data_IF_672957513888
#
_entry.id   IF_672957513888
#
_cell.length_a   1.000
_cell.length_b   1.000
_cell.length_c   1.000
_cell.angle_alpha   90.00
_cell.angle_beta   90.00
_cell.angle_gamma   90.00
#
_symmetry.space_group_name_H-M   'P 1'
#
loop_
_entity.id
_entity.type
_entity.pdbx_description
1 polymer ?
#
# COMPACT_ATOMS: atom_id res chain seq x y z
N UNK A 1 -30.65 18.70 -18.29
CA UNK A 1 -30.56 17.69 -17.78
C UNK A 1 -30.49 16.69 -19.48
N UNK A 2 -31.01 16.71 -20.07
CA UNK A 2 -30.61 16.51 -21.67
C UNK A 2 -29.11 16.59 -21.79
N UNK A 3 -29.03 17.67 -21.60
CA UNK A 3 -27.45 17.99 -22.25
C UNK A 3 -26.30 17.63 -22.04
N UNK A 4 -26.02 16.93 -20.59
CA UNK A 4 -25.23 16.49 -19.77
C UNK A 4 -24.59 14.65 -20.59
N UNK A 5 -25.93 14.21 -20.91
CA UNK A 5 -25.84 12.86 -22.05
C UNK A 5 -25.47 12.79 -23.61
N UNK A 6 -25.03 14.03 -23.60
CA UNK A 6 -24.47 14.14 -25.23
C UNK A 6 -23.17 14.23 -25.20
N UNK A 7 -22.47 14.32 -23.73
CA UNK A 7 -21.23 14.76 -23.49
C UNK A 7 -20.37 13.45 -24.26
N UNK A 8 -19.74 13.09 -24.82
CA UNK A 8 -18.55 12.02 -24.69
C UNK A 8 -17.90 11.86 -23.22
N UNK A 9 -17.89 10.77 -22.97
CA UNK A 9 -17.55 10.31 -21.80
C UNK A 9 -15.53 10.27 -22.29
N UNK A 10 -15.01 10.76 -21.46
CA UNK A 10 -13.58 11.57 -21.79
C UNK A 10 -12.99 12.49 -21.77
N UNK A 11 -11.59 13.13 -21.92
CA UNK A 11 -11.03 14.06 -22.03
C UNK A 11 -10.97 14.31 -23.73
N UNK A 12 -11.96 16.05 -24.15
CA UNK A 12 -11.70 16.13 -25.37
C UNK A 12 -10.59 16.12 -26.40
N UNK A 13 -10.68 15.63 -27.32
CA UNK A 13 -9.35 15.75 -28.48
C UNK A 13 -9.79 16.91 -29.23
N UNK A 14 -8.38 17.45 -29.21
CA UNK A 14 -8.08 18.22 -30.73
C UNK A 14 -8.41 17.70 -32.22
N UNK A 15 -8.05 18.32 -33.21
CA UNK A 15 -8.72 17.82 -34.65
C UNK A 15 -7.16 17.24 -34.71
N UNK A 16 -6.15 17.33 -34.48
CA UNK A 16 -4.75 16.61 -34.31
C UNK A 16 -4.77 15.36 -33.73
N UNK A 17 -5.79 15.18 -33.04
CA UNK A 17 -6.23 13.88 -32.27
C UNK A 17 -5.36 13.69 -31.12
N UNK A 18 -4.46 14.94 -30.62
CA UNK A 18 -4.12 14.89 -29.14
C UNK A 18 -5.30 15.09 -28.29
N UNK A 19 -5.06 15.24 -27.11
CA UNK A 19 -5.58 15.37 -25.75
C UNK A 19 -5.51 16.85 -25.31
N UNK A 20 -6.53 17.59 -25.32
CA UNK A 20 -7.23 19.26 -24.96
C UNK A 20 -7.00 19.13 -23.54
N UNK A 21 -6.09 19.01 -22.33
CA UNK A 21 -6.10 18.99 -21.04
C UNK A 21 -6.82 20.05 -20.72
N UNK A 22 -6.70 21.04 -21.23
CA UNK A 22 -7.14 23.06 -21.16
C UNK A 22 -8.72 22.09 -20.91
N UNK A 23 -9.62 21.17 -21.34
CA UNK A 23 -10.74 21.01 -20.72
C UNK A 23 -11.31 19.84 -20.11
N UNK A 24 -10.18 19.41 -19.70
CA UNK A 24 -9.88 18.24 -18.71
C UNK A 24 -10.51 19.25 -17.39
N UNK A 25 -11.02 18.52 -16.03
CA UNK A 25 -11.51 18.83 -14.99
C UNK A 25 -10.17 19.72 -14.11
N UNK A 26 -8.52 18.45 -14.08
CA UNK A 26 -7.66 19.63 -13.23
C UNK A 26 -7.01 20.39 -14.69
N UNK A 27 -7.23 20.82 -15.55
CA UNK A 27 -6.43 20.94 -16.86
C UNK A 27 -5.37 20.92 -16.87
N UNK A 28 -4.86 19.59 -16.65
CA UNK A 28 -3.55 19.38 -16.77
C UNK A 28 -3.96 17.53 -16.53
N UNK A 29 -2.76 16.82 -17.32
CA UNK A 29 -2.89 15.23 -17.29
C UNK A 29 -2.73 14.92 -15.74
N UNK A 30 -3.82 13.77 -14.71
CA UNK A 30 -4.09 13.38 -13.85
C UNK A 30 -4.05 12.21 -13.97
N UNK A 31 -3.84 11.27 -13.11
CA UNK A 31 -3.50 10.27 -12.76
C UNK A 31 -3.69 9.39 -11.51
N UNK A 32 -3.89 8.00 -11.46
CA UNK A 32 -4.07 7.56 -10.25
C UNK A 32 -2.67 7.20 -9.67
N UNK A 33 -2.77 7.35 -8.00
CA UNK A 33 -1.60 7.48 -7.46
C UNK A 33 -0.94 5.87 -6.90
N UNK A 34 0.41 5.61 -7.17
CA UNK A 34 0.99 4.39 -7.05
C UNK A 34 1.36 4.85 -5.75
N UNK A 35 1.60 5.55 -4.69
CA UNK A 35 2.10 6.03 -3.15
C UNK A 35 1.55 6.94 -2.95
N UNK A 36 1.45 7.31 -1.67
CA UNK A 36 1.57 8.88 -0.90
C UNK A 36 2.45 9.60 -0.04
N UNK A 37 3.70 8.06 -0.59
CA UNK A 37 4.62 8.55 0.42
C UNK A 37 5.48 9.85 -0.24
N UNK A 38 5.62 10.95 -1.32
CA UNK A 38 6.03 11.85 -1.44
C UNK A 38 5.54 12.69 -0.63
N UNK A 39 4.32 12.79 -0.18
CA UNK A 39 3.02 13.62 0.27
C UNK A 39 3.41 13.84 1.97
N UNK A 40 3.79 12.40 2.27
CA UNK A 40 3.59 11.90 3.51
C UNK A 40 5.03 12.82 3.98
N UNK A 41 6.07 12.60 3.09
CA UNK A 41 7.34 13.56 3.36
C UNK A 41 7.21 14.72 3.91
N UNK A 42 6.39 15.66 3.13
CA UNK A 42 6.10 16.67 3.13
C UNK A 42 5.80 17.17 4.63
N UNK A 43 4.64 16.02 4.85
CA UNK A 43 3.82 16.53 6.07
C UNK A 43 4.13 16.14 7.26
N UNK A 44 5.26 14.90 6.93
CA UNK A 44 6.24 14.69 8.25
C UNK A 44 7.59 15.81 8.74
N UNK A 45 7.45 16.74 7.43
CA UNK A 45 7.87 18.29 8.02
C UNK A 45 7.93 18.72 9.31
N UNK A 46 6.16 19.09 9.30
CA UNK A 46 5.96 19.43 10.09
C UNK A 46 5.07 18.84 10.97
N UNK A 47 4.44 17.80 10.83
CA UNK A 47 3.57 16.91 12.17
C UNK A 47 4.26 15.54 12.44
N UNK A 48 5.99 15.78 12.05
CA UNK A 48 7.01 15.28 12.78
C UNK A 48 6.54 13.41 12.23
N UNK A 49 5.61 12.83 12.84
CA UNK A 49 4.90 11.26 12.72
C UNK A 49 3.52 11.30 11.78
N UNK A 50 3.95 10.82 10.70
CA UNK A 50 2.20 10.97 9.29
C UNK A 50 2.32 8.97 9.22
N UNK A 51 1.00 9.18 9.08
CA UNK A 51 0.69 7.74 8.08
C UNK A 51 -0.72 7.96 7.16
N UNK A 52 -0.62 7.37 6.10
CA UNK A 52 -1.86 7.12 5.21
C UNK A 52 -2.23 5.57 5.39
N UNK A 53 -3.95 6.12 5.06
CA UNK A 53 -4.32 4.21 4.80
C UNK A 53 -5.16 4.87 3.55
N UNK A 54 -5.13 4.44 2.55
CA UNK A 54 -5.48 4.70 0.90
C UNK A 54 -5.82 3.91 0.19
N UNK A 55 -6.06 4.16 -0.67
CA UNK A 55 -6.57 3.37 -2.26
C UNK A 55 -5.29 3.95 -2.96
N UNK A 56 -4.17 2.74 -4.11
CA UNK A 56 -3.35 2.42 -4.75
C UNK A 56 -3.55 1.97 -6.13
N UNK A 57 -2.78 2.44 -6.97
CA UNK A 57 -3.46 2.03 -8.10
C UNK A 57 -2.00 1.52 -8.75
N UNK A 58 -1.88 0.01 -9.66
CA UNK A 58 -1.23 -0.26 -10.84
C UNK A 58 -1.41 -1.13 -12.15
N UNK A 59 -1.23 0.14 -12.78
CA UNK A 59 -1.74 0.10 -14.34
C UNK A 59 -0.90 -1.36 -14.98
N UNK A 60 0.04 -1.86 -14.33
CA UNK A 60 1.03 -3.21 -15.29
C UNK A 60 0.03 -4.18 -15.63
N UNK A 61 -0.14 -4.73 -16.89
CA UNK A 61 -1.10 -5.81 -17.07
C UNK A 61 -0.22 -7.15 -17.09
N UNK A 62 -0.73 -7.40 -15.55
CA UNK A 62 -0.05 -8.32 -14.76
C UNK A 62 -0.60 -9.46 -14.16
N UNK A 63 -1.71 -10.65 -14.97
CA UNK A 63 -2.51 -11.53 -14.28
C UNK A 63 -1.67 -12.91 -13.41
N UNK A 64 -1.56 -12.24 -12.37
CA UNK A 64 -0.97 -13.44 -11.70
C UNK A 64 -1.98 -13.43 -10.25
N UNK A 65 -2.07 -14.62 -9.76
CA UNK A 65 -3.07 -14.53 -8.31
C UNK A 65 -2.65 -13.81 -6.97
N UNK A 66 -1.55 -12.70 -7.32
CA UNK A 66 -0.70 -12.02 -6.45
C UNK A 66 -0.86 -10.54 -6.66
N UNK A 67 -1.03 -10.26 -7.97
CA UNK A 67 -1.44 -8.89 -8.40
C UNK A 67 -2.95 -8.31 -8.55
N UNK A 68 -2.98 -7.53 -8.06
CA UNK A 68 -4.15 -6.45 -8.23
C UNK A 68 -4.04 -4.92 -9.06
N UNK A 69 -4.71 -4.35 -9.83
CA UNK A 69 -4.82 -3.24 -10.14
C UNK A 69 -5.27 -1.86 -9.28
N UNK A 70 -5.91 -2.60 -8.20
CA UNK A 70 -6.55 -1.57 -7.18
C UNK A 70 -6.11 -2.31 -5.59
N UNK A 71 -5.37 -1.73 -4.78
CA UNK A 71 -5.41 -2.39 -3.49
C UNK A 71 -4.77 -1.23 -2.76
N UNK A 72 -5.20 -1.48 -1.38
CA UNK A 72 -4.82 -0.33 -0.34
C UNK A 72 -3.37 -0.83 0.59
N UNK A 73 -2.81 0.92 0.69
CA UNK A 73 -1.60 0.82 0.89
C UNK A 73 -1.49 1.82 2.50
N UNK A 74 -1.38 0.82 3.85
CA UNK A 74 -0.55 1.41 4.84
C UNK A 74 0.70 1.73 4.52
N UNK A 75 1.15 3.29 4.36
CA UNK A 75 2.58 3.79 4.31
C UNK A 75 2.72 5.34 5.53
N UNK A 76 3.33 5.14 6.65
CA UNK A 76 4.15 5.67 7.64
C UNK A 76 5.54 6.21 7.31
N UNK A 77 5.57 7.26 7.67
CA UNK A 77 6.63 8.61 7.55
C UNK A 77 6.82 9.05 8.52
N UNK A 78 8.42 8.85 8.96
CA UNK A 78 8.80 9.18 10.90
C UNK A 78 9.80 10.52 10.44
N UNK A 79 9.62 12.27 10.49
CA UNK A 79 11.14 12.76 10.38
C UNK A 79 11.95 11.77 11.69
N UNK A 80 13.54 12.82 10.94
CA UNK A 80 14.25 12.35 11.79
C UNK A 80 14.61 10.68 12.02
N UNK A 81 14.15 9.84 11.26
CA UNK A 81 13.88 8.32 11.70
C UNK A 81 15.26 8.03 10.49
N UNK A 82 16.11 6.91 10.81
CA UNK A 82 16.94 6.45 10.10
C UNK A 82 16.86 5.27 9.73
N UNK A 83 17.28 4.21 8.58
CA UNK A 83 16.95 2.83 8.79
C UNK A 83 16.98 1.95 9.25
N UNK A 84 17.58 2.10 10.65
CA UNK A 84 17.54 1.55 12.29
C UNK A 84 16.00 1.66 12.57
N UNK A 85 15.53 2.83 12.66
CA UNK A 85 14.25 2.92 13.40
C UNK A 85 13.31 2.64 12.23
N UNK A 86 13.28 2.60 11.16
CA UNK A 86 12.71 2.29 10.11
C UNK A 86 12.49 0.77 10.25
N UNK A 87 13.43 -0.16 10.08
CA UNK A 87 13.35 -1.42 10.57
C UNK A 87 12.48 -2.02 12.16
N UNK A 88 12.82 -0.78 13.09
CA UNK A 88 12.56 -1.33 14.41
C UNK A 88 10.98 -0.87 14.18
N UNK A 89 10.51 0.02 13.69
CA UNK A 89 9.62 0.09 13.47
C UNK A 89 8.45 -0.68 12.82
N UNK A 90 8.87 -1.31 11.38
CA UNK A 90 8.22 -1.90 10.72
C UNK A 90 8.11 -3.57 11.30
N UNK A 91 9.19 -3.74 12.14
CA UNK A 91 8.55 -5.48 12.59
C UNK A 91 7.86 -4.92 13.96
N UNK A 92 8.33 -4.04 14.83
CA UNK A 92 7.12 -3.74 15.72
C UNK A 92 5.46 -3.71 15.59
N UNK A 93 5.16 -3.31 14.46
CA UNK A 93 3.89 -2.70 13.62
C UNK A 93 3.55 -4.44 13.20
N UNK A 94 4.41 -5.40 12.56
CA UNK A 94 3.87 -6.43 12.24
C UNK A 94 3.26 -7.26 13.34
N UNK A 95 4.32 -7.33 14.12
CA UNK A 95 4.43 -8.35 15.40
C UNK A 95 3.24 -7.81 16.25
N UNK A 96 2.72 -6.55 16.29
CA UNK A 96 2.19 -5.66 17.15
C UNK A 96 0.42 -6.33 16.50
N UNK A 97 0.57 -6.12 15.20
CA UNK A 97 -0.85 -6.99 14.45
C UNK A 97 -0.63 -8.26 14.52
N UNK A 98 0.35 -9.02 14.70
CA UNK A 98 0.04 -10.52 14.75
C UNK A 98 -0.57 -10.68 16.16
N UNK A 99 -0.14 -10.12 17.49
CA UNK A 99 -0.77 -10.53 18.76
C UNK A 99 -2.01 -9.67 18.66
N UNK A 100 -2.12 -8.51 17.88
CA UNK A 100 -3.88 -8.03 18.38
C UNK A 100 -4.85 -8.68 17.91
N UNK A 101 -4.39 -9.54 16.51
CA UNK A 101 -5.61 -10.46 15.85
C UNK A 101 -5.79 -12.05 16.53
N UNK A 102 -4.68 -12.41 17.36
CA UNK A 102 -4.57 -13.54 18.17
C UNK A 102 -5.11 -13.39 19.14
N UNK A 103 -5.44 -12.22 20.05
CA UNK A 103 -5.76 -12.04 21.28
C UNK A 103 -7.22 -11.78 20.72
N UNK A 104 -7.61 -10.98 19.78
CA UNK A 104 -9.03 -10.45 19.38
C UNK A 104 -9.97 -11.21 18.63
N UNK A 105 -9.01 -11.88 17.79
CA UNK A 105 -9.75 -12.37 16.54
C UNK A 105 -9.89 -13.88 16.19
N UNK A 106 -9.22 -14.65 17.28
CA UNK A 106 -9.13 -15.96 17.64
C UNK A 106 -9.72 -17.01 17.15
N UNK A 107 -10.98 -16.98 17.24
CA UNK A 107 -11.99 -18.05 16.87
C UNK A 107 -12.39 -17.38 15.11
N UNK A 108 -12.35 -16.38 14.63
CA UNK A 108 -12.56 -16.53 13.12
C UNK A 108 -11.21 -16.54 12.69
N UNK A 109 -9.81 -16.34 12.90
CA UNK A 109 -8.58 -17.15 12.25
C UNK A 109 -8.91 -18.64 12.50
N UNK A 110 -9.44 -19.14 13.43
CA UNK A 110 -9.13 -20.69 13.71
C UNK A 110 -9.71 -21.45 12.71
N UNK A 111 -11.62 -20.43 12.76
CA UNK A 111 -12.22 -21.21 11.53
C UNK A 111 -11.71 -20.36 9.91
N UNK A 112 -11.47 -19.63 9.83
CA UNK A 112 -10.55 -19.37 8.56
C UNK A 112 -9.88 -20.08 8.18
N UNK A 113 -8.90 -21.08 9.17
CA UNK A 113 -7.38 -22.10 8.41
C UNK A 113 -7.86 -23.38 8.21
N UNK A 114 -9.18 -23.75 9.08
CA UNK A 114 -9.60 -25.25 9.21
C UNK A 114 -9.69 -25.40 8.04
N UNK A 115 -9.08 -26.97 7.99
CA UNK A 115 -9.08 -27.55 6.39
C UNK A 115 -8.17 -26.79 5.55
N UNK A 116 -7.80 -25.83 5.52
CA UNK A 116 -6.90 -24.90 4.70
C UNK A 116 -5.52 -24.72 4.94
N UNK A 117 -5.05 -24.17 5.69
CA UNK A 117 -3.64 -24.00 6.51
C UNK A 117 -3.54 -24.23 8.06
N UNK A 118 -3.64 -25.77 8.67
CA UNK A 118 -3.69 -26.00 10.09
C UNK A 118 -2.32 -24.90 10.67
N UNK A 119 -0.79 -24.73 10.14
CA UNK A 119 0.19 -24.16 10.35
C UNK A 119 -0.32 -22.52 10.75
N UNK A 120 -1.50 -21.67 10.18
CA UNK A 120 -1.20 -20.64 10.01
C UNK A 120 -1.20 -19.94 11.34
N UNK A 121 -1.73 -20.23 12.45
CA UNK A 121 -2.09 -19.58 13.81
C UNK A 121 -0.38 -19.95 13.99
N UNK A 122 0.09 -20.87 14.11
CA UNK A 122 1.69 -21.15 15.10
C UNK A 122 2.22 -20.24 14.15
N UNK A 123 2.02 -20.10 12.86
CA UNK A 123 3.19 -18.84 12.09
C UNK A 123 3.02 -17.87 12.55
N UNK A 124 1.18 -17.08 12.50
CA UNK A 124 1.09 -16.29 13.71
C UNK A 124 2.18 -16.06 15.04
N UNK A 125 1.90 -16.83 15.83
CA UNK A 125 2.49 -16.85 16.81
C UNK A 125 4.16 -16.96 16.56
N UNK A 126 4.67 -17.76 15.86
CA UNK A 126 6.18 -17.31 15.68
C UNK A 126 6.40 -15.79 14.83
N UNK A 127 5.81 -15.57 14.29
CA UNK A 127 6.59 -13.70 13.76
C UNK A 127 5.60 -13.20 15.11
N UNK A 128 4.85 -13.30 15.66
CA UNK A 128 4.73 -12.09 16.60
C UNK A 128 5.47 -11.95 18.06
N UNK A 129 6.44 -13.24 18.24
CA UNK A 129 7.11 -13.37 19.55
C UNK A 129 8.82 -13.50 19.07
N UNK A 130 9.03 -13.64 17.70
CA UNK A 130 10.51 -13.94 17.17
C UNK A 130 11.03 -12.49 16.53
N UNK A 131 12.85 -12.15 17.28
CA UNK A 131 12.82 -10.89 16.20
C UNK A 131 13.50 -11.29 14.63
N UNK A 132 13.36 -10.13 14.06
CA UNK A 132 13.34 -10.23 12.89
C UNK A 132 15.20 -10.38 12.37
N UNK A 133 15.58 -11.59 11.55
CA UNK A 133 16.62 -11.27 11.29
C UNK A 133 17.45 -10.46 10.56
N UNK A 134 18.55 -9.30 10.54
CA UNK A 134 18.70 -7.80 9.57
C UNK A 134 19.94 -8.96 8.49
N UNK A 135 19.66 -9.24 7.33
CA UNK A 135 20.67 -9.22 6.43
C UNK A 135 21.07 -8.14 5.39
N UNK A 136 21.98 -8.24 5.13
CA UNK A 136 22.94 -7.14 4.32
C UNK A 136 22.41 -7.66 2.77
N UNK A 137 22.15 -7.07 2.02
CA UNK A 137 22.08 -7.30 0.54
C UNK A 137 22.93 -7.58 0.10
N UNK A 138 24.33 -7.56 0.19
CA UNK A 138 25.47 -8.05 -0.26
C UNK A 138 26.01 -9.07 0.12
N UNK A 139 25.13 -10.03 1.36
CA UNK A 139 25.36 -11.38 1.67
C UNK A 139 24.50 -12.21 1.40
N UNK A 140 23.36 -11.68 0.61
CA UNK A 140 22.40 -12.51 -0.38
C UNK A 140 23.15 -12.94 -1.53
N UNK A 141 23.61 -11.91 -2.20
CA UNK A 141 24.22 -12.74 -3.69
C UNK A 141 25.83 -13.09 -3.52
N UNK A 142 26.05 -14.01 -2.90
CA UNK A 142 26.98 -13.98 -2.72
C UNK A 142 27.05 -15.79 -3.11
N UNK A 143 25.57 -16.38 -2.99
CA UNK A 143 25.60 -18.11 -3.12
C UNK A 143 25.01 -18.18 -5.03
#
# INVERSE_FOLDING_TARGET
MEERSRLRPGTPRREDGSIAFENDFFKCPSYLTVSGQLQLETSACGLTDVYTFGPTFRAENSHTSRHLAEFWMVEAEMAFANLQDDMNRAESYVQYLCRWLLEHCREEIEFMVKGHDEAAIERLELVSSTPFERIRTQRLWRY
#
